data_IF_724757432763
#
_entry.id   IF_724757432763
#
_cell.length_a   1.000
_cell.length_b   1.000
_cell.length_c   1.000
_cell.angle_alpha   90.00
_cell.angle_beta   90.00
_cell.angle_gamma   90.00
#
_symmetry.space_group_name_H-M   'P 1'
#
loop_
_entity.id
_entity.type
_entity.pdbx_description
1 polymer ?
#
# COMPACT_ATOMS: atom_id res chain seq x y z
N UNK A 1 -26.22 1.60 21.48
CA UNK A 1 -26.07 1.77 20.00
C UNK A 1 -26.00 0.75 19.31
N UNK A 2 -26.61 0.84 17.91
CA UNK A 2 -27.05 -0.18 17.46
C UNK A 2 -25.21 -1.16 16.68
N UNK A 3 -25.05 -2.31 17.59
CA UNK A 3 -23.75 -3.18 17.06
C UNK A 3 -23.76 -3.29 15.81
N UNK A 4 -24.73 -3.41 14.88
CA UNK A 4 -25.17 -3.86 13.69
C UNK A 4 -24.84 -2.13 12.57
N UNK A 5 -25.03 -1.13 13.21
CA UNK A 5 -24.63 -0.06 12.37
C UNK A 5 -23.05 0.10 12.27
N UNK A 6 -22.05 -0.23 13.96
CA UNK A 6 -20.78 0.11 13.68
C UNK A 6 -20.20 -1.42 12.97
N UNK A 7 -20.85 -2.52 12.72
CA UNK A 7 -20.28 -3.47 12.02
C UNK A 7 -19.95 -3.20 10.13
N UNK A 8 -21.62 -2.60 9.73
CA UNK A 8 -21.53 -1.86 8.31
C UNK A 8 -20.64 -0.96 8.06
N UNK A 9 -19.97 0.08 8.79
CA UNK A 9 -19.04 0.86 8.73
C UNK A 9 -17.49 0.48 8.79
N UNK A 10 -17.41 -0.91 9.25
CA UNK A 10 -16.38 -1.41 9.95
C UNK A 10 -15.77 -2.31 8.63
N UNK A 11 -16.86 -2.76 7.87
CA UNK A 11 -16.92 -3.88 6.77
C UNK A 11 -16.46 -2.87 5.45
N UNK A 12 -17.23 -1.51 4.98
CA UNK A 12 -16.77 -0.68 4.12
C UNK A 12 -15.43 -0.27 4.30
N UNK A 13 -14.70 -0.01 5.57
CA UNK A 13 -12.94 0.39 5.67
C UNK A 13 -12.34 -0.98 5.32
N UNK A 14 -12.75 -2.06 5.31
CA UNK A 14 -11.96 -3.45 4.64
C UNK A 14 -11.13 -3.77 3.63
N UNK A 15 -10.22 -3.51 3.06
CA UNK A 15 -9.59 -4.65 2.00
C UNK A 15 -10.66 -5.90 1.32
N UNK A 16 -11.09 -5.77 0.48
CA UNK A 16 -11.69 -6.72 -0.13
C UNK A 16 -11.02 -8.02 0.27
N UNK A 17 -9.90 -8.22 0.27
CA UNK A 17 -8.78 -9.16 0.19
C UNK A 17 -7.82 -8.73 1.03
N UNK A 18 -7.58 -9.88 2.32
CA UNK A 18 -5.68 -10.00 2.46
C UNK A 18 -5.41 -10.88 3.07
N UNK A 19 -3.91 -11.36 2.87
CA UNK A 19 -3.16 -12.24 2.92
C UNK A 19 -3.08 -12.99 4.39
N UNK A 20 -3.79 -14.30 3.98
CA UNK A 20 -3.87 -15.23 5.35
C UNK A 20 -2.22 -15.48 5.71
N UNK A 21 -1.98 -14.17 6.58
CA UNK A 21 -0.42 -14.25 7.23
C UNK A 21 -1.10 -14.95 8.95
N UNK A 22 0.30 -16.06 8.79
CA UNK A 22 -0.35 -16.75 10.77
C UNK A 22 1.03 -16.81 11.22
N UNK A 23 1.09 -17.01 12.15
CA UNK A 23 2.27 -17.12 13.45
C UNK A 23 3.33 -17.66 12.89
N UNK A 24 4.45 -17.44 13.27
CA UNK A 24 5.47 -18.10 12.41
C UNK A 24 6.08 -18.13 10.37
N UNK A 25 4.85 -17.35 10.42
CA UNK A 25 5.29 -16.81 8.68
C UNK A 25 6.58 -16.10 8.48
N UNK A 26 7.22 -15.84 7.65
CA UNK A 26 8.41 -14.96 7.18
C UNK A 26 7.65 -14.12 6.35
N UNK A 27 7.37 -12.78 6.62
CA UNK A 27 6.51 -11.77 5.30
C UNK A 27 7.62 -10.97 5.30
N UNK A 28 7.66 -10.56 3.99
CA UNK A 28 7.68 -8.42 3.46
C UNK A 28 6.17 -8.00 3.48
N UNK A 29 6.19 -6.70 4.54
CA UNK A 29 5.48 -6.04 4.30
C UNK A 29 5.95 -4.40 3.79
N UNK A 30 5.27 -4.02 2.56
CA UNK A 30 5.70 -3.41 1.99
C UNK A 30 4.98 -2.10 2.39
N UNK A 31 5.47 -0.85 3.13
CA UNK A 31 4.71 -0.40 3.93
C UNK A 31 5.35 1.41 3.01
N UNK A 32 4.05 1.97 2.71
CA UNK A 32 4.74 3.45 2.13
C UNK A 32 4.81 4.26 3.43
N UNK A 33 6.10 5.06 3.15
CA UNK A 33 6.51 6.02 3.93
C UNK A 33 6.43 7.19 3.33
N UNK A 34 5.75 8.86 4.10
CA UNK A 34 5.60 10.05 3.66
C UNK A 34 6.96 10.62 4.24
N UNK A 35 7.67 10.99 3.57
CA UNK A 35 9.00 12.29 4.22
C UNK A 35 8.63 13.23 3.45
N UNK A 36 7.97 14.36 4.54
CA UNK A 36 7.25 15.81 4.20
C UNK A 36 6.72 15.36 2.67
N UNK A 37 7.39 15.83 1.31
CA UNK A 37 6.47 15.98 0.26
C UNK A 37 6.39 14.61 -0.68
N UNK A 38 7.63 13.81 -0.09
CA UNK A 38 8.26 12.70 -0.98
C UNK A 38 7.59 11.33 -0.29
N UNK A 39 7.06 10.66 -0.96
CA UNK A 39 6.70 9.21 -0.52
C UNK A 39 7.62 7.79 -1.29
N UNK A 40 8.17 6.92 -0.20
CA UNK A 40 8.85 6.00 -0.96
C UNK A 40 7.98 4.65 0.10
N UNK A 41 8.50 3.64 -0.91
CA UNK A 41 7.96 2.20 -0.33
C UNK A 41 9.17 1.55 0.35
N UNK A 42 9.14 1.56 2.09
CA UNK A 42 9.74 0.57 2.74
C UNK A 42 9.77 -0.64 2.90
N UNK A 43 10.57 -1.81 2.42
CA UNK A 43 9.67 -3.13 2.89
C UNK A 43 10.77 -3.62 4.10
N UNK A 44 9.67 -4.41 5.01
CA UNK A 44 10.26 -4.89 6.49
C UNK A 44 10.16 -6.09 6.06
N UNK A 45 11.35 -6.99 6.08
CA UNK A 45 11.02 -8.39 6.31
C UNK A 45 11.06 -9.00 7.66
N UNK A 46 10.26 -9.66 8.06
CA UNK A 46 10.60 -10.72 9.20
C UNK A 46 9.55 -11.44 9.67
N UNK A 47 9.79 -12.29 10.96
CA UNK A 47 9.07 -13.03 11.50
C UNK A 47 7.79 -12.75 12.21
N UNK A 48 6.71 -13.23 11.79
CA UNK A 48 4.64 -12.70 12.25
C UNK A 48 5.42 -13.62 13.44
N UNK A 49 4.94 -12.72 14.54
CA UNK A 49 5.30 -13.05 16.05
C UNK A 49 3.26 -13.49 16.60
N UNK A 50 2.56 -12.84 16.11
CA UNK A 50 1.44 -12.39 16.78
C UNK A 50 0.74 -12.28 15.45
N UNK A 51 -0.39 -12.82 15.33
CA UNK A 51 -2.02 -12.63 14.66
C UNK A 51 -2.67 -11.69 15.41
N UNK A 52 -3.55 -10.67 15.39
CA UNK A 52 -4.75 -10.47 16.24
C UNK A 52 -6.06 -10.01 15.23
N UNK A 53 -6.85 -10.19 15.86
CA UNK A 53 -7.92 -9.67 15.17
C UNK A 53 -8.63 -10.33 13.73
N UNK A 54 -8.51 -11.27 13.62
CA UNK A 54 -8.35 -12.07 12.44
C UNK A 54 -9.98 -12.06 11.83
N UNK A 55 -10.04 -11.33 10.15
CA UNK A 55 -11.48 -11.04 9.99
C UNK A 55 -12.23 -9.73 10.40
N UNK A 56 -11.46 -9.05 11.27
CA UNK A 56 -11.79 -7.23 11.80
C UNK A 56 -11.42 -6.53 10.84
N UNK A 57 -11.92 -5.27 10.85
CA UNK A 57 -11.27 -4.22 10.40
C UNK A 57 -9.79 -3.73 11.06
N UNK A 58 -9.62 -4.09 12.55
CA UNK A 58 -8.35 -3.98 12.93
C UNK A 58 -7.58 -5.48 12.95
N UNK A 59 -7.54 -6.08 11.67
CA UNK A 59 -7.15 -7.13 11.69
C UNK A 59 -5.70 -6.97 11.84
N UNK A 60 -4.71 -6.97 12.75
CA UNK A 60 -3.30 -7.24 13.03
C UNK A 60 -1.86 -7.73 12.82
N UNK A 61 -1.11 -7.40 12.49
CA UNK A 61 -0.12 -8.87 12.33
C UNK A 61 1.53 -7.69 12.72
N UNK A 62 1.90 -8.39 13.49
CA UNK A 62 3.14 -7.93 15.02
C UNK A 62 4.53 -8.83 13.66
N UNK A 63 5.19 -8.00 13.48
CA UNK A 63 6.64 -8.46 12.60
C UNK A 63 7.98 -8.66 13.11
N UNK A 64 8.60 -9.70 13.38
CA UNK A 64 9.88 -9.11 14.12
C UNK A 64 10.96 -9.28 13.10
N UNK A 65 12.27 -8.26 13.30
CA UNK A 65 13.23 -8.78 12.12
C UNK A 65 13.97 -8.41 13.61
N UNK A 66 15.72 -8.82 13.23
CA UNK A 66 16.80 -8.05 14.01
C UNK A 66 17.53 -7.49 12.76
N UNK A 67 17.78 -5.99 12.90
CA UNK A 67 18.37 -5.35 12.62
C UNK A 67 19.42 -4.09 12.84
N UNK A 68 20.75 -5.04 12.29
CA UNK A 68 21.77 -4.32 12.92
C UNK A 68 22.12 -4.62 14.07
N UNK A 69 22.03 -5.63 14.78
CA UNK A 69 22.17 -6.47 15.99
C UNK A 69 20.99 -6.11 16.78
N UNK A 70 20.08 -4.91 16.81
CA UNK A 70 18.61 -4.48 17.74
C UNK A 70 17.26 -5.28 16.93
N UNK A 71 16.65 -5.95 17.65
CA UNK A 71 15.51 -6.81 17.63
C UNK A 71 14.44 -5.22 17.53
N UNK A 72 13.98 -5.37 16.02
CA UNK A 72 13.08 -4.50 16.45
C UNK A 72 11.43 -5.50 15.96
N UNK A 73 10.80 -4.93 16.61
CA UNK A 73 9.08 -5.20 16.21
C UNK A 73 8.04 -4.39 15.71
N UNK A 74 7.50 -4.36 14.68
CA UNK A 74 6.69 -3.16 14.08
C UNK A 74 4.86 -4.20 13.78
N UNK A 75 3.95 -3.61 13.90
CA UNK A 75 2.91 -3.83 14.35
C UNK A 75 2.19 -3.41 12.93
N UNK A 76 1.49 -4.12 11.65
CA UNK A 76 0.81 -3.19 10.92
C UNK A 76 -0.53 -4.05 10.68
N UNK A 77 -1.53 -2.95 10.61
CA UNK A 77 -3.18 -3.37 9.96
C UNK A 77 -3.29 -3.58 8.81
N UNK A 78 -3.40 -4.51 8.57
CA UNK A 78 -3.73 -5.37 7.17
C UNK A 78 -4.53 -4.71 5.81
N UNK A 79 -5.75 -3.75 6.79
CA UNK A 79 -6.54 -2.98 5.70
C UNK A 79 -5.64 -1.71 5.96
N UNK A 80 -5.15 -1.17 6.69
CA UNK A 80 -3.91 0.06 6.33
C UNK A 80 -3.77 0.51 4.87
N UNK A 81 -4.17 1.98 4.84
CA UNK A 81 -3.86 2.58 3.31
C UNK A 81 -1.95 2.46 3.32
N UNK A 82 -1.21 2.85 4.08
CA UNK A 82 -0.23 2.91 4.53
C UNK A 82 1.00 1.62 4.37
N UNK A 83 -0.23 0.34 4.42
CA UNK A 83 0.45 -0.86 4.13
C UNK A 83 -0.26 -1.38 2.10
N UNK A 84 1.05 -1.65 1.39
CA UNK A 84 0.41 -1.09 -0.08
C UNK A 84 0.55 -3.05 0.02
N UNK A 85 1.51 -3.83 0.37
CA UNK A 85 1.25 -5.49 -0.33
C UNK A 85 2.22 -6.35 1.21
N UNK A 86 1.41 -7.24 0.95
CA UNK A 86 1.77 -8.46 1.84
C UNK A 86 2.46 -9.58 1.30
N UNK A 87 3.06 -10.14 1.21
CA UNK A 87 3.71 -10.92 0.67
C UNK A 87 4.01 -11.97 1.93
N UNK A 88 3.97 -13.46 1.89
CA UNK A 88 4.68 -14.67 2.97
C UNK A 88 5.89 -15.23 1.82
N UNK A 89 6.97 -14.95 2.51
CA UNK A 89 8.54 -15.75 1.87
C UNK A 89 8.53 -16.88 2.17
N UNK A 90 7.95 -17.71 3.76
CA UNK A 90 8.16 -19.03 3.99
C UNK A 90 6.72 -19.09 5.28
N UNK A 91 6.66 -20.21 5.34
CA UNK A 91 5.46 -20.83 5.84
C UNK A 91 6.40 -21.54 7.47
N UNK A 92 5.72 -21.34 8.65
CA UNK A 92 6.77 -22.43 9.46
C UNK A 92 5.72 -22.85 10.41
N UNK A 93 5.87 -24.34 11.00
CA UNK A 93 5.28 -24.81 12.19
C UNK A 93 5.60 -24.41 13.43
N UNK A 94 4.48 -23.74 13.95
CA UNK A 94 4.72 -23.56 14.99
C UNK A 94 3.42 -23.66 16.14
N UNK A 95 3.11 -23.76 16.95
CA UNK A 95 2.03 -24.36 17.84
C UNK A 95 1.47 -23.52 19.04
N UNK A 96 2.23 -22.02 19.32
CA UNK A 96 1.45 -20.73 19.64
C UNK A 96 1.29 -20.07 18.97
N UNK A 97 -0.01 -19.40 18.97
CA UNK A 97 -0.38 -17.95 18.73
C UNK A 97 0.52 -16.75 18.62
N UNK A 98 0.84 -16.83 19.52
CA UNK A 98 2.02 -15.70 20.43
C UNK A 98 3.07 -16.46 20.31
N UNK A 99 4.37 -16.20 19.37
CA UNK A 99 5.61 -16.48 19.61
C UNK A 99 6.51 -15.08 20.58
N UNK A 100 6.40 -14.73 21.75
CA UNK A 100 6.47 -13.96 22.88
C UNK A 100 8.21 -14.48 22.98
N UNK A 101 8.30 -15.79 23.21
CA UNK A 101 9.77 -16.26 23.23
C UNK A 101 10.68 -16.30 22.10
N UNK A 102 10.37 -15.71 21.12
CA UNK A 102 11.53 -15.55 19.66
C UNK A 102 12.31 -14.06 20.01
N UNK A 103 11.83 -13.40 21.52
CA UNK A 103 12.28 -11.96 22.12
C UNK A 103 13.53 -12.62 22.73
N UNK A 104 13.74 -13.41 23.51
CA UNK A 104 14.83 -13.78 23.72
C UNK A 104 16.04 -15.16 23.34
N UNK A 105 15.83 -15.56 22.13
CA UNK A 105 16.45 -16.69 21.21
C UNK A 105 17.28 -15.66 20.46
N UNK A 106 18.22 -16.09 19.88
CA UNK A 106 18.82 -15.79 18.86
C UNK A 106 19.82 -16.89 18.01
N UNK A 107 20.09 -16.59 16.80
CA UNK A 107 21.09 -17.59 15.74
C UNK A 107 19.94 -18.86 15.66
N UNK A 108 20.59 -19.99 16.01
CA UNK A 108 20.15 -21.50 15.87
C UNK A 108 19.25 -21.93 16.60
N UNK A 109 18.72 -21.19 18.13
CA UNK A 109 17.45 -21.27 18.87
C UNK A 109 16.64 -20.48 18.35
N UNK A 110 16.28 -19.62 17.37
CA UNK A 110 15.17 -19.01 17.14
C UNK A 110 14.41 -19.25 15.66
N UNK A 111 15.43 -20.29 15.29
CA UNK A 111 15.27 -21.04 13.87
C UNK A 111 14.05 -21.68 13.90
N UNK A 112 12.78 -21.38 13.07
CA UNK A 112 11.49 -22.29 12.99
C UNK A 112 11.48 -23.18 12.02
N UNK A 113 11.10 -24.53 11.89
CA UNK A 113 10.93 -25.48 11.03
C UNK A 113 9.60 -25.10 10.18
N UNK A 114 10.74 -24.97 8.35
CA UNK A 114 10.19 -24.76 7.41
C UNK A 114 8.82 -26.28 7.19
N UNK A 115 7.80 -25.41 6.17
CA UNK A 115 6.68 -25.96 5.90
C UNK A 115 6.51 -26.04 4.41
N UNK A 116 5.96 -26.81 3.58
CA UNK A 116 6.03 -26.71 2.17
C UNK A 116 4.45 -26.08 2.11
N UNK A 117 4.52 -24.65 1.54
CA UNK A 117 2.94 -24.71 0.91
C UNK A 117 3.41 -23.17 -0.18
N UNK A 118 2.17 -23.77 -1.05
CA UNK A 118 1.79 -22.97 -2.14
C UNK A 118 2.05 -21.24 -1.73
N UNK A 119 3.43 -20.79 -2.30
CA UNK A 119 3.38 -18.98 -2.61
C UNK A 119 2.38 -18.65 -3.02
N UNK A 120 2.26 -19.33 -4.32
CA UNK A 120 1.34 -18.31 -5.52
C UNK A 120 -0.17 -18.40 -5.08
N UNK A 121 -0.36 -19.40 -4.39
CA UNK A 121 -2.12 -19.58 -3.90
C UNK A 121 -2.20 -18.74 -2.99
N UNK A 122 -1.39 -18.39 -1.96
CA UNK A 122 -1.30 -17.42 -1.15
C UNK A 122 -1.33 -15.89 -1.28
N UNK A 123 -0.06 -15.73 -2.29
CA UNK A 123 -0.04 -14.12 -2.52
C UNK A 123 -0.87 -13.51 -3.54
N UNK A 124 -1.29 -14.95 -4.13
CA UNK A 124 -1.73 -14.17 -5.30
C UNK A 124 -3.74 -13.77 -5.47
N UNK A 125 -3.31 -12.59 -4.53
CA UNK A 125 -4.69 -11.59 -4.21
C UNK A 125 -4.75 -10.59 -5.23
N UNK A 126 -5.43 -10.91 -6.64
CA UNK A 126 -6.31 -9.61 -7.11
C UNK A 126 -6.93 -8.49 -5.99
N UNK A 127 -6.62 -7.49 -5.74
CA UNK A 127 -7.36 -6.08 -5.16
C UNK A 127 -7.94 -6.32 -6.33
N UNK A 128 -9.17 -6.07 -6.66
CA UNK A 128 -9.60 -5.31 -7.81
C UNK A 128 -9.84 -4.06 -7.46
N UNK A 129 -10.10 -3.45 -6.41
CA UNK A 129 -10.28 -2.05 -6.13
C UNK A 129 -8.89 -1.33 -6.53
N UNK A 130 -7.36 -1.65 -6.35
CA UNK A 130 -6.39 -0.84 -6.85
C UNK A 130 -6.94 -0.51 -8.18
N UNK A 131 -7.20 -1.27 -8.90
CA UNK A 131 -7.42 -1.53 -10.42
C UNK A 131 -8.49 -0.23 -10.97
N UNK A 132 -9.97 -0.11 -9.48
CA UNK A 132 -10.61 0.69 -10.13
C UNK A 132 -10.52 2.11 -9.27
N UNK A 133 -9.34 2.07 -8.52
CA UNK A 133 -8.82 3.30 -7.87
C UNK A 133 -7.70 4.20 -8.89
N UNK A 134 -7.21 2.93 -9.37
CA UNK A 134 -6.40 3.60 -10.25
C UNK A 134 -6.81 3.94 -11.41
N UNK A 135 -8.09 3.22 -12.12
CA UNK A 135 -8.62 3.78 -12.75
C UNK A 135 -9.31 4.83 -13.20
N UNK A 136 -9.97 5.42 -11.56
CA UNK A 136 -10.32 6.71 -11.30
C UNK A 136 -9.68 7.76 -11.41
N UNK A 137 -8.46 7.12 -10.47
CA UNK A 137 -6.82 8.55 -10.45
C UNK A 137 -6.84 8.96 -11.89
N UNK A 138 -6.46 8.11 -12.73
CA UNK A 138 -6.47 7.96 -14.77
C UNK A 138 -7.03 8.99 -15.05
N UNK A 139 -8.50 8.68 -15.04
CA UNK A 139 -9.26 9.57 -15.46
C UNK A 139 -9.76 10.75 -14.98
N UNK A 140 -9.91 10.85 -13.19
CA UNK A 140 -9.45 12.36 -13.07
C UNK A 140 -7.91 13.20 -13.74
N UNK A 141 -6.45 12.27 -13.48
CA UNK A 141 -5.46 13.14 -14.19
C UNK A 141 -5.48 13.12 -15.75
N UNK A 142 -6.42 12.52 -16.42
CA UNK A 142 -6.69 12.68 -17.87
C UNK A 142 -7.16 14.24 -18.37
N UNK A 143 -8.78 13.96 -17.03
CA UNK A 143 -9.44 15.05 -16.90
C UNK A 143 -9.25 16.66 -16.76
N UNK A 144 -7.92 16.31 -15.95
CA UNK A 144 -7.20 17.61 -15.56
C UNK A 144 -6.26 18.14 -16.58
N UNK A 145 -5.44 16.95 -16.70
CA UNK A 145 -4.50 16.91 -18.56
C UNK A 145 -5.30 17.45 -19.33
N UNK A 146 -6.30 17.29 -20.04
CA UNK A 146 -7.10 17.62 -21.39
C UNK A 146 -7.98 19.04 -20.67
N UNK A 147 -7.96 19.29 -19.43
CA UNK A 147 -8.67 20.92 -19.26
C UNK A 147 -7.22 21.85 -19.28
N UNK A 148 -6.13 21.65 -18.71
CA UNK A 148 -4.96 22.67 -18.51
C UNK A 148 -4.39 22.39 -20.57
N UNK A 149 -4.58 21.20 -21.39
CA UNK A 149 -4.56 21.53 -22.55
C UNK A 149 -5.39 22.96 -23.11
N UNK A 150 -6.75 22.76 -22.56
CA UNK A 150 -7.56 23.34 -23.72
C UNK A 150 -7.28 24.82 -22.93
N UNK A 151 -6.77 25.25 -21.63
CA UNK A 151 -6.42 26.46 -21.33
C UNK A 151 -5.77 27.17 -21.93
N UNK A 152 -4.31 26.27 -22.19
CA UNK A 152 -3.10 26.66 -23.11
C UNK A 152 -3.49 26.84 -24.58
N UNK A 153 -4.37 26.17 -24.94
CA UNK A 153 -4.39 26.15 -26.70
C UNK A 153 -5.43 27.38 -26.72
N UNK A 154 -6.14 27.83 -25.69
CA UNK A 154 -7.12 28.87 -25.38
C UNK A 154 -6.00 29.91 -25.29
N UNK A 155 -5.13 30.26 -24.31
CA UNK A 155 -4.34 31.21 -24.58
C UNK A 155 -3.10 31.36 -25.73
N UNK A 156 -2.57 30.45 -26.25
CA UNK A 156 -2.04 30.29 -27.35
C UNK A 156 -3.18 31.31 -28.98
N UNK A 157 -4.02 30.95 -28.80
CA UNK A 157 -4.99 31.33 -29.76
C UNK A 157 -5.30 32.65 -29.95
N UNK A 158 -5.01 33.38 -28.19
CA UNK A 158 -5.17 35.11 -28.64
C UNK A 158 -3.98 35.60 -28.71
N UNK A 159 -2.78 35.07 -28.13
CA UNK A 159 -1.70 35.33 -28.42
C UNK A 159 -1.48 35.81 -30.06
N UNK A 160 -1.70 34.05 -30.86
CA UNK A 160 -1.85 34.20 -32.29
C UNK A 160 -2.81 35.59 -32.77
N UNK A 161 -4.02 35.52 -32.60
CA UNK A 161 -4.63 36.58 -33.01
C UNK A 161 -4.29 37.82 -32.47
N UNK A 162 -4.00 37.90 -31.86
CA UNK A 162 -3.15 39.67 -31.23
C UNK A 162 -1.27 40.06 -32.27
N UNK A 163 -0.81 38.72 -32.20
CA UNK A 163 0.21 38.96 -33.17
C UNK A 163 -0.27 38.97 -34.67
N UNK A 164 -1.29 38.17 -35.55
CA UNK A 164 -1.96 38.51 -36.35
C UNK A 164 -2.81 40.12 -36.63
N UNK A 165 -2.73 40.71 -35.71
CA UNK A 165 -3.79 42.21 -35.85
C UNK A 165 -2.02 42.72 -35.58
N UNK A 166 -1.59 42.63 -34.88
CA UNK A 166 0.00 43.40 -34.94
C UNK A 166 0.51 43.50 -35.96
N UNK A 167 0.62 41.88 -36.62
CA UNK A 167 1.54 42.45 -38.02
C UNK A 167 0.29 42.89 -39.37
N UNK A 168 -0.52 42.86 -39.23
CA UNK A 168 -1.81 43.13 -39.86
C UNK A 168 -1.42 45.28 -39.73
N UNK A 169 -1.57 45.40 -38.60
CA UNK A 169 -1.35 46.82 -38.38
C UNK A 169 0.49 47.38 -38.61
N UNK A 170 1.53 46.58 -38.79
CA UNK A 170 2.70 46.90 -39.53
C UNK A 170 2.61 47.48 -40.75
N UNK A 171 1.91 46.19 -41.65
CA UNK A 171 1.45 46.41 -42.95
C UNK A 171 0.82 47.48 -43.84
N UNK A 172 0.32 47.71 -42.83
CA UNK A 172 -0.73 49.68 -42.87
C UNK A 172 0.32 50.52 -43.14
N UNK A 173 1.02 50.35 -41.99
CA UNK A 173 2.11 51.87 -42.06
C UNK A 173 3.65 51.68 -42.76
N UNK A 174 3.96 50.69 -43.63
CA UNK A 174 4.74 50.89 -44.39
C UNK A 174 4.51 51.10 -45.96
#
# INVERSE_FOLDING_TARGET
>A
MSFALIQKVNDEQKKKQVVDARSGDTVRVHQKIKEGAKERIQIFEGVVIRTDNKGQHTNRITVRKITSGVGVEKSFLLHSPLVEKVEIVRRSKVRRNFLSYLRQRSGKSARLTAVQFDREAVNAIKDNHVAEDEARIKEEKAAEAAARQAEKDAEQAKLDAQAAEVEARHAQNN
#
